data_IF_101897534499
#
_entry.id   IF_101897534499
#
_cell.length_a   1.000
_cell.length_b   1.000
_cell.length_c   1.000
_cell.angle_alpha   90.00
_cell.angle_beta   90.00
_cell.angle_gamma   90.00
#
_symmetry.space_group_name_H-M   'P 1'
#
loop_
_entity.id
_entity.type
_entity.pdbx_description
1 polymer ?
#
# COMPACT_ATOMS: atom_id res chain seq x y z
N UNK A 1 6.68 -5.35 12.83
CA UNK A 1 6.03 -5.68 12.51
C UNK A 1 4.83 -5.95 13.25
N UNK A 2 3.61 -5.32 12.68
CA UNK A 2 2.15 -5.27 13.40
C UNK A 2 1.41 -6.66 13.54
N UNK A 3 1.66 -7.50 12.13
CA UNK A 3 1.32 -8.90 12.17
C UNK A 3 2.45 -9.93 12.12
N UNK A 4 1.98 -10.98 12.16
CA UNK A 4 2.85 -12.12 11.59
C UNK A 4 3.17 -12.35 10.02
N UNK A 5 4.24 -13.25 10.27
CA UNK A 5 4.72 -13.30 8.15
C UNK A 5 3.56 -14.20 8.03
N UNK A 6 3.04 -15.18 8.49
CA UNK A 6 2.39 -16.16 7.70
C UNK A 6 0.69 -15.10 7.66
N UNK A 7 0.90 -14.59 8.15
CA UNK A 7 -0.34 -13.36 7.45
C UNK A 7 -0.14 -12.75 6.01
N UNK A 8 1.06 -12.61 5.29
CA UNK A 8 1.37 -12.19 4.34
C UNK A 8 1.12 -13.22 3.26
N UNK A 9 0.88 -14.44 3.47
CA UNK A 9 -0.21 -15.83 2.71
C UNK A 9 -1.88 -15.45 2.78
N UNK A 10 -1.84 -15.16 3.81
CA UNK A 10 -3.59 -14.74 4.02
C UNK A 10 -4.06 -13.18 3.48
N UNK A 11 -2.98 -12.31 3.41
CA UNK A 11 -3.96 -11.15 2.81
C UNK A 11 -5.00 -11.33 1.34
N UNK A 12 -5.50 -10.22 1.33
CA UNK A 12 -6.23 -10.17 -0.05
C UNK A 12 -5.26 -9.30 -0.58
N UNK A 13 -5.07 -8.07 -0.56
CA UNK A 13 -3.94 -7.26 -1.28
C UNK A 13 -2.73 -7.06 -0.38
N UNK A 14 -1.54 -6.88 -1.19
CA UNK A 14 -0.78 -6.61 -0.25
C UNK A 14 -0.04 -5.28 -0.96
N UNK A 15 0.30 -4.18 -0.53
CA UNK A 15 0.76 -3.14 -1.18
C UNK A 15 2.69 -2.96 -0.63
N UNK A 16 3.39 -3.09 -1.68
CA UNK A 16 5.18 -3.28 -1.42
C UNK A 16 5.23 -1.56 -2.20
N UNK A 17 5.88 -0.85 -0.63
CA UNK A 17 6.21 0.39 -1.19
C UNK A 17 7.57 0.81 -0.78
N UNK A 18 8.48 1.16 -1.21
CA UNK A 18 10.06 1.87 -1.08
C UNK A 18 10.85 0.41 -0.54
N UNK A 19 10.30 -0.83 -0.63
CA UNK A 19 11.09 -2.24 -0.50
C UNK A 19 11.68 -2.60 -2.06
N UNK A 20 12.65 -3.54 -1.92
CA UNK A 20 13.09 -4.30 -2.74
C UNK A 20 13.73 -5.52 -1.70
N UNK A 21 12.11 -6.43 -1.16
CA UNK A 21 11.88 -7.35 -0.71
C UNK A 21 12.08 -8.38 -0.80
N UNK A 22 12.55 -8.72 -2.16
CA UNK A 22 13.47 -10.12 -2.91
C UNK A 22 14.60 -10.09 -2.55
N UNK A 23 15.22 -8.92 -2.42
CA UNK A 23 16.51 -9.25 -2.27
C UNK A 23 16.93 -9.04 -0.70
N UNK A 24 16.22 -7.69 0.11
CA UNK A 24 16.28 -7.24 1.14
C UNK A 24 15.72 -8.44 2.30
N UNK A 25 15.02 -9.42 2.10
CA UNK A 25 14.02 -10.26 3.20
C UNK A 25 13.31 -10.98 1.82
N UNK A 26 14.35 -12.22 1.69
CA UNK A 26 13.73 -13.14 0.43
C UNK A 26 13.08 -14.42 0.67
N UNK A 27 13.55 -14.92 2.05
CA UNK A 27 11.78 -14.93 2.93
C UNK A 27 10.58 -14.82 2.83
N UNK A 28 10.60 -13.62 2.97
CA UNK A 28 9.41 -12.57 2.78
C UNK A 28 8.94 -12.57 1.25
N UNK A 29 9.84 -11.98 0.70
CA UNK A 29 9.63 -11.98 -0.52
C UNK A 29 8.93 -13.31 -1.32
N UNK A 30 9.40 -14.59 -1.07
CA UNK A 30 8.57 -16.01 -0.77
C UNK A 30 7.54 -16.12 -0.73
N UNK A 31 7.06 -15.51 0.65
CA UNK A 31 5.76 -15.85 0.82
C UNK A 31 4.54 -14.47 -0.18
N UNK A 32 5.13 -13.31 -0.27
CA UNK A 32 4.31 -12.31 -1.06
C UNK A 32 4.22 -13.49 -2.60
N UNK A 33 5.08 -13.75 -2.99
CA UNK A 33 5.00 -14.38 -4.40
C UNK A 33 4.00 -15.54 -4.18
N UNK A 34 4.02 -16.42 -3.12
CA UNK A 34 3.24 -17.65 -3.10
C UNK A 34 1.59 -16.89 -3.08
N UNK A 35 1.74 -15.98 -1.60
CA UNK A 35 -0.08 -15.86 -1.80
C UNK A 35 -0.59 -15.11 -3.49
N UNK A 36 0.20 -14.37 -3.95
CA UNK A 36 0.26 -13.87 -5.46
C UNK A 36 -0.42 -15.23 -6.14
N UNK A 37 0.63 -16.19 -6.36
CA UNK A 37 0.00 -17.22 -7.29
C UNK A 37 -0.47 -18.01 -6.97
N UNK A 38 -0.78 -18.05 -5.67
CA UNK A 38 -1.62 -19.74 -5.04
C UNK A 38 -2.73 -19.32 -4.37
N UNK A 39 -3.07 -18.15 -3.93
CA UNK A 39 -4.07 -17.28 -3.10
C UNK A 39 -5.30 -16.17 -3.50
N UNK A 40 -4.51 -15.77 -4.60
CA UNK A 40 -4.93 -14.98 -5.09
C UNK A 40 -4.93 -13.32 -4.83
N UNK A 41 -4.30 -13.42 -3.92
CA UNK A 41 -3.65 -11.88 -3.58
C UNK A 41 -3.22 -11.05 -4.80
N UNK A 42 -4.02 -9.71 -4.62
CA UNK A 42 -3.32 -8.82 -5.20
C UNK A 42 -2.17 -8.31 -5.18
N UNK A 43 -1.55 -7.62 -5.90
CA UNK A 43 -0.09 -6.91 -5.14
C UNK A 43 0.14 -5.88 -6.18
N UNK A 44 0.40 -5.01 -5.43
CA UNK A 44 0.73 -3.11 -6.00
C UNK A 44 2.45 -3.02 -5.46
N UNK A 45 3.15 -3.02 -6.06
CA UNK A 45 4.75 -2.32 -6.20
C UNK A 45 4.65 -0.80 -6.56
N UNK A 46 4.34 -0.39 -5.25
CA UNK A 46 5.24 1.47 -5.32
C UNK A 46 6.71 1.58 -5.04
N UNK A 47 7.38 1.26 -6.38
CA UNK A 47 8.83 1.18 -6.41
C UNK A 47 9.17 1.78 -8.15
N UNK A 48 10.12 3.06 -7.91
CA UNK A 48 10.54 3.68 -9.23
C UNK A 48 11.65 2.66 -10.02
N UNK A 49 11.85 1.83 -9.41
CA UNK A 49 12.69 0.65 -9.91
C UNK A 49 11.94 -0.15 -10.77
N UNK A 50 12.64 -1.27 -11.09
CA UNK A 50 11.64 -2.48 -12.09
C UNK A 50 12.97 -3.81 -10.78
N UNK A 51 11.76 -3.82 -9.50
CA UNK A 51 12.35 -5.25 -8.62
C UNK A 51 11.69 -6.42 -9.31
N UNK A 52 11.95 -7.75 -8.70
CA UNK A 52 11.83 -8.80 -9.19
C UNK A 52 10.05 -8.78 -8.39
N UNK A 53 9.63 -8.36 -7.52
CA UNK A 53 8.00 -8.17 -7.56
C UNK A 53 7.32 -7.56 -8.20
N UNK A 54 7.90 -6.98 -9.45
CA UNK A 54 7.22 -6.07 -10.78
C UNK A 54 6.34 -7.43 -11.39
N UNK A 55 7.28 -8.01 -11.60
CA UNK A 55 6.56 -9.00 -12.37
C UNK A 55 5.06 -9.85 -12.08
N UNK A 56 5.25 -9.77 -10.50
CA UNK A 56 3.82 -10.37 -10.40
C UNK A 56 3.14 -9.47 -9.88
N UNK A 57 3.27 -8.48 -9.64
CA UNK A 57 2.35 -7.63 -9.38
C UNK A 57 1.06 -6.86 -10.29
N UNK A 58 -0.13 -6.86 -10.21
CA UNK A 58 -1.24 -6.37 -10.80
C UNK A 58 -1.20 -4.93 -11.13
N UNK A 59 -0.32 -4.11 -10.50
CA UNK A 59 0.03 -2.47 -10.18
C UNK A 59 1.50 -2.54 -9.87
N UNK A 60 1.93 -1.82 -11.02
CA UNK A 60 3.72 -1.25 -10.81
C UNK A 60 3.62 -0.13 -10.74
N UNK A 61 3.32 0.97 -9.73
CA UNK A 61 3.49 2.55 -9.31
C UNK A 61 5.26 2.93 -9.54
N UNK A 62 5.00 3.82 -10.62
CA UNK A 62 6.66 4.62 -10.94
C UNK A 62 6.47 5.89 -10.14
N UNK A 63 5.74 6.53 -8.97
CA UNK A 63 6.12 7.22 -8.56
C UNK A 63 7.84 7.97 -8.41
N UNK A 64 7.97 9.18 -8.47
CA UNK A 64 8.99 9.92 -8.45
C UNK A 64 9.60 10.03 -7.04
N UNK A 65 10.89 9.21 -7.04
CA UNK A 65 11.91 9.36 -6.26
C UNK A 65 11.30 10.86 -5.15
N UNK A 66 11.23 10.35 -3.21
CA UNK A 66 10.97 11.03 -2.73
C UNK A 66 9.39 11.87 -2.49
N UNK A 67 8.54 10.89 -3.31
CA UNK A 67 7.34 11.64 -3.67
C UNK A 67 6.23 10.33 -3.30
N UNK A 68 6.70 9.88 -2.07
CA UNK A 68 5.87 8.46 -1.73
C UNK A 68 4.63 9.29 -0.76
N UNK A 69 4.57 10.29 0.12
CA UNK A 69 3.99 10.82 1.00
C UNK A 69 2.79 12.00 -0.14
N UNK A 70 3.09 12.04 -1.37
CA UNK A 70 1.97 12.72 -2.09
C UNK A 70 1.29 11.40 -2.80
N UNK A 71 1.96 10.48 -3.35
CA UNK A 71 1.12 9.33 -3.38
C UNK A 71 0.56 8.65 -2.63
N UNK A 72 0.79 8.24 -1.15
CA UNK A 72 0.01 8.01 0.18
C UNK A 72 -1.15 8.80 0.68
N UNK A 73 -0.96 10.30 0.13
CA UNK A 73 -2.14 11.38 0.38
C UNK A 73 -3.08 11.04 -0.71
N UNK A 74 -2.72 11.05 -2.17
CA UNK A 74 -3.87 10.70 -2.99
C UNK A 74 -4.39 9.60 -2.78
N UNK A 75 -3.65 8.52 -2.78
CA UNK A 75 -4.60 7.18 -2.29
C UNK A 75 -5.65 7.11 -1.19
N UNK A 76 -5.14 8.17 -0.29
CA UNK A 76 -6.04 8.17 0.80
C UNK A 76 -7.20 9.32 0.57
N UNK A 77 -7.30 10.47 -0.08
CA UNK A 77 -8.55 11.36 -0.88
C UNK A 77 -9.18 10.25 -1.23
N UNK A 78 -8.57 9.74 -2.13
CA UNK A 78 -9.52 8.53 -3.39
C UNK A 78 -10.63 7.64 -2.18
N UNK A 79 -9.62 7.28 -1.41
CA UNK A 79 -10.65 6.76 0.20
C UNK A 79 -11.80 7.40 0.98
N UNK A 80 -11.25 8.76 1.31
CA UNK A 80 -12.34 9.15 1.48
C UNK A 80 -13.11 10.17 0.81
N UNK A 81 -12.89 10.66 0.12
CA UNK A 81 -13.92 11.04 -1.45
C UNK A 81 -14.68 10.38 -1.68
N UNK A 82 -14.45 8.72 -1.82
CA UNK A 82 -15.24 7.73 -2.54
C UNK A 82 -15.98 6.86 -0.83
N UNK A 83 -16.17 7.46 0.08
CA UNK A 83 -16.57 6.89 1.01
C UNK A 83 -15.85 5.43 1.52
N UNK A 84 -15.30 5.35 1.13
CA UNK A 84 -14.84 3.63 1.62
C UNK A 84 -13.80 3.75 2.62
N UNK A 85 -13.02 4.54 3.60
CA UNK A 85 -13.04 4.16 4.68
C UNK A 85 -13.93 3.80 5.76
N UNK A 86 -13.47 2.87 7.22
CA UNK A 86 -14.19 2.28 8.06
C UNK A 86 -13.77 3.59 9.04
N UNK A 87 -15.26 3.96 8.98
CA UNK A 87 -15.43 4.81 10.32
C UNK A 87 -15.60 4.68 11.12
N UNK A 88 -15.87 3.77 11.73
CA UNK A 88 -16.51 3.24 13.12
C UNK A 88 -15.11 3.21 13.81
N UNK A 89 -13.89 2.08 13.19
CA UNK A 89 -12.86 2.38 13.24
C UNK A 89 -11.96 3.34 13.85
N UNK A 90 -11.68 4.64 12.60
CA UNK A 90 -11.71 5.20 12.81
C UNK A 90 -12.16 6.23 13.95
N UNK A 91 -13.19 6.59 14.32
CA UNK A 91 -13.98 7.17 15.49
C UNK A 91 -13.29 6.55 16.66
N UNK A 92 -13.30 4.91 16.75
CA UNK A 92 -13.08 4.01 17.89
C UNK A 92 -11.29 4.22 18.32
N UNK A 93 -10.75 4.00 16.88
CA UNK A 93 -8.74 3.52 17.28
C UNK A 93 -8.05 4.42 17.00
N UNK A 94 -8.56 5.66 16.79
CA UNK A 94 -7.58 6.95 16.07
C UNK A 94 -7.66 8.08 16.94
N UNK A 95 -6.78 9.23 16.84
CA UNK A 95 -7.35 10.06 17.04
C UNK A 95 -6.57 11.81 15.59
N UNK A 96 -6.88 12.56 15.99
CA UNK A 96 -6.03 13.87 15.33
C UNK A 96 -7.29 13.37 13.69
N UNK A 97 -8.13 12.98 13.62
CA UNK A 97 -8.79 12.35 12.03
C UNK A 97 -9.02 14.19 11.21
N UNK A 98 -9.51 15.07 11.73
CA UNK A 98 -10.66 16.26 11.55
C UNK A 98 -9.06 16.71 10.57
N UNK A 99 -7.90 16.69 11.68
CA UNK A 99 -6.74 17.84 11.64
C UNK A 99 -6.18 17.19 9.37
N UNK A 100 -5.72 16.20 10.12
CA UNK A 100 -5.81 14.36 9.38
C UNK A 100 -6.52 14.75 7.68
N UNK A 101 -7.69 14.92 7.18
CA UNK A 101 -8.56 15.40 6.79
C UNK A 101 -8.53 16.41 5.93
N UNK A 102 -8.39 17.01 6.37
CA UNK A 102 -8.11 18.28 6.25
C UNK A 102 -6.70 18.49 5.38
N UNK A 103 -5.84 18.17 5.73
CA UNK A 103 -4.46 18.00 5.05
C UNK A 103 -4.36 17.23 3.59
N UNK A 104 -5.27 15.90 3.61
CA UNK A 104 -5.70 14.74 3.09
C UNK A 104 -6.23 15.57 1.34
N UNK A 105 -7.86 16.11 2.14
CA UNK A 105 -8.42 16.76 1.28
C UNK A 105 -7.71 17.63 0.04
N UNK A 106 -6.89 17.86 0.12
CA UNK A 106 -5.91 18.75 -0.26
C UNK A 106 -4.99 17.88 -1.86
N UNK A 107 -5.28 16.92 -1.39
CA UNK A 107 -4.18 15.90 -2.40
C UNK A 107 -5.11 15.59 -3.27
N UNK A 108 -5.74 16.04 -4.46
CA UNK A 108 -6.28 14.98 -5.16
C UNK A 108 -5.33 14.36 -5.95
N UNK A 109 -6.26 13.30 -7.11
CA UNK A 109 -5.69 12.23 -7.68
C UNK A 109 -4.69 12.86 -9.06
N UNK A 110 -5.15 14.23 -9.40
CA UNK A 110 -4.55 15.08 -10.34
C UNK A 110 -3.24 15.87 -9.57
N UNK A 111 -3.58 16.34 -8.55
CA UNK A 111 -2.55 17.14 -7.46
C UNK A 111 -1.14 16.15 -7.49
N UNK A 112 -1.69 15.18 -7.16
CA UNK A 112 -0.28 14.32 -6.52
C UNK A 112 0.28 13.39 -7.42
#
# INVERSE_FOLDING_TARGET
>A
MTNSIDDLEKAGCILVIGSNTTEGHPIIGLRIKRAVMKNGCKLIVAEPRHIRLCYYAEQWIRQRPETDVALLNGMMNVILSEGLADEEFIRERTEGFEEFRKVVEEYTPERA
#
